data_IF_280103158807
#
_entry.id   IF_280103158807
#
_cell.length_a   1.000
_cell.length_b   1.000
_cell.length_c   1.000
_cell.angle_alpha   90.00
_cell.angle_beta   90.00
_cell.angle_gamma   90.00
#
_symmetry.space_group_name_H-M   'P 1'
#
loop_
_entity.id
_entity.type
_entity.pdbx_description
1 polymer ?
#
# COMPACT_ATOMS: atom_id res chain seq x y z
N UNK A 1 5.62 5.65 -6.48
CA UNK A 1 6.12 6.58 -7.04
C UNK A 1 6.50 6.44 -8.34
N UNK A 2 6.24 7.41 -9.19
CA UNK A 2 6.70 7.13 -10.56
C UNK A 2 8.20 7.92 -10.96
N UNK A 3 8.84 8.82 -9.96
CA UNK A 3 9.84 9.49 -10.15
C UNK A 3 11.89 8.74 -10.56
N UNK A 4 12.40 9.31 -10.99
CA UNK A 4 13.24 8.48 -11.49
C UNK A 4 14.50 8.12 -10.09
N UNK A 5 14.87 7.02 -10.00
CA UNK A 5 15.78 6.65 -8.75
C UNK A 5 16.51 7.69 -8.46
N UNK A 6 16.23 7.83 -6.86
CA UNK A 6 17.81 9.19 -6.37
C UNK A 6 16.81 10.30 -6.41
N UNK A 7 15.79 11.14 -7.38
CA UNK A 7 15.23 12.11 -7.56
C UNK A 7 15.00 12.68 -6.23
N UNK A 8 14.18 12.12 -4.95
CA UNK A 8 14.01 12.77 -4.15
C UNK A 8 14.42 12.22 -3.24
N UNK A 9 14.90 13.22 -1.68
CA UNK A 9 15.38 13.17 -0.26
C UNK A 9 14.95 12.46 0.35
N UNK A 10 16.24 11.47 1.02
CA UNK A 10 15.28 10.65 2.17
C UNK A 10 14.79 10.92 3.25
N UNK A 11 13.48 10.21 3.30
CA UNK A 11 12.25 10.54 4.48
C UNK A 11 13.15 11.04 5.95
N UNK A 12 12.42 12.43 6.58
CA UNK A 12 13.33 13.14 7.51
C UNK A 12 13.21 12.04 8.48
N UNK A 13 14.70 12.26 9.41
CA UNK A 13 14.35 11.19 10.49
C UNK A 13 14.68 9.70 10.31
N UNK A 14 14.66 9.38 9.36
CA UNK A 14 14.49 7.73 8.79
C UNK A 14 16.21 7.03 9.20
N UNK A 15 16.35 6.18 8.78
CA UNK A 15 17.62 5.60 8.99
C UNK A 15 18.60 5.44 8.29
N UNK A 16 18.59 5.79 7.16
CA UNK A 16 19.12 5.44 5.89
C UNK A 16 19.41 6.68 5.48
N UNK A 17 19.62 8.03 6.00
CA UNK A 17 19.60 9.46 5.17
C UNK A 17 21.07 9.70 4.42
N UNK A 18 21.52 8.85 3.80
CA UNK A 18 22.19 8.80 3.02
C UNK A 18 22.11 8.03 1.65
N UNK A 19 21.00 7.82 1.23
CA UNK A 19 20.30 6.92 0.45
C UNK A 19 18.55 7.78 -0.29
N UNK A 20 18.55 8.17 -1.25
CA UNK A 20 17.85 8.99 -1.71
C UNK A 20 16.65 8.52 -2.48
N UNK A 21 15.47 8.69 -2.49
CA UNK A 21 14.47 7.82 -3.01
C UNK A 21 14.11 8.10 -4.28
N UNK A 22 13.10 7.01 -5.18
CA UNK A 22 13.07 6.03 -4.96
C UNK A 22 14.66 5.17 -4.90
N UNK A 23 14.76 3.92 -4.10
CA UNK A 23 16.07 2.90 -4.21
C UNK A 23 16.29 2.61 -5.34
N UNK A 24 15.11 1.74 -6.33
CA UNK A 24 15.24 1.49 -7.41
C UNK A 24 14.47 2.47 -8.33
N UNK A 25 14.95 1.84 -9.96
CA UNK A 25 14.49 2.19 -11.26
C UNK A 25 12.90 1.23 -11.27
N UNK A 26 12.36 2.17 -12.03
CA UNK A 26 11.10 1.41 -12.21
C UNK A 26 11.03 0.05 -12.94
N UNK A 27 10.32 -0.65 -12.90
CA UNK A 27 10.76 -2.19 -13.77
C UNK A 27 10.25 -1.98 -14.55
N UNK A 28 9.56 -1.19 -15.72
CA UNK A 28 8.68 -0.84 -16.91
C UNK A 28 8.87 0.82 -16.61
N UNK A 29 8.31 1.08 -18.32
CA UNK A 29 8.38 2.48 -18.68
C UNK A 29 6.89 2.95 -18.25
N UNK A 30 6.33 4.34 -17.66
CA UNK A 30 5.57 4.65 -16.96
C UNK A 30 4.29 4.73 -18.23
N UNK A 31 4.25 4.34 -19.51
CA UNK A 31 3.83 4.56 -20.13
C UNK A 31 2.66 2.92 -20.28
N UNK A 32 3.90 1.56 -19.87
CA UNK A 32 3.29 0.48 -19.97
C UNK A 32 2.83 0.30 -18.28
N UNK A 33 2.74 0.95 -17.60
CA UNK A 33 2.57 0.72 -16.43
C UNK A 33 1.50 0.80 -16.05
N UNK A 34 0.81 2.35 -17.03
CA UNK A 34 -0.16 3.50 -17.17
C UNK A 34 -1.40 2.87 -17.94
N UNK A 35 -0.84 1.65 -18.71
CA UNK A 35 -1.49 0.93 -19.98
C UNK A 35 -2.83 0.09 -19.15
N UNK A 36 -4.12 0.72 -19.57
CA UNK A 36 -5.26 0.00 -19.16
C UNK A 36 -5.63 -0.04 -17.98
N UNK A 37 -5.32 0.85 -17.01
CA UNK A 37 -5.71 1.68 -15.95
C UNK A 37 -6.48 2.90 -15.98
N UNK A 38 -7.16 2.02 -15.64
CA UNK A 38 -9.43 2.57 -15.82
C UNK A 38 -9.28 4.07 -14.65
N UNK A 39 -8.59 3.30 -13.06
CA UNK A 39 -8.81 4.30 -11.91
C UNK A 39 -7.72 4.45 -11.22
N UNK A 40 -7.31 5.50 -10.50
CA UNK A 40 -5.71 5.39 -9.41
C UNK A 40 -7.19 5.40 -8.33
N UNK A 41 -6.40 4.83 -7.30
CA UNK A 41 -6.55 4.55 -5.79
C UNK A 41 -5.83 5.12 -5.09
N UNK A 42 -6.06 5.82 -4.39
CA UNK A 42 -4.87 6.35 -3.79
C UNK A 42 -5.21 6.42 -1.96
N UNK A 43 -4.33 5.63 -1.17
CA UNK A 43 -4.61 5.37 0.11
C UNK A 43 -4.25 6.61 1.07
N UNK A 44 -3.11 7.47 0.61
CA UNK A 44 -2.75 8.37 1.28
C UNK A 44 -1.69 9.43 0.22
N UNK A 45 -1.23 10.76 1.10
CA UNK A 45 -0.75 11.57 0.11
C UNK A 45 0.43 11.83 0.17
N UNK A 46 1.55 10.13 0.77
CA UNK A 46 2.69 10.04 1.40
C UNK A 46 3.83 10.13 -0.04
N UNK A 47 4.54 10.61 -0.23
CA UNK A 47 5.60 10.74 -1.71
C UNK A 47 5.99 9.18 -2.51
N UNK A 48 5.79 8.38 -1.02
CA UNK A 48 6.45 6.55 -1.76
C UNK A 48 4.90 6.32 -2.27
N UNK A 49 3.67 6.94 -1.91
CA UNK A 49 2.61 6.76 -3.14
C UNK A 49 2.37 7.90 -4.28
N UNK A 50 2.31 8.80 -3.75
CA UNK A 50 2.11 9.92 -4.86
C UNK A 50 3.04 10.88 -5.02
N UNK A 51 4.04 11.03 -5.89
CA UNK A 51 5.20 12.25 -6.16
C UNK A 51 4.45 12.74 -7.29
N UNK A 52 5.80 14.13 -7.38
CA UNK A 52 5.28 15.05 -8.06
C UNK A 52 5.17 14.77 -9.23
N UNK A 53 6.81 13.58 -9.78
CA UNK A 53 6.20 12.96 -10.93
C UNK A 53 5.11 12.37 -11.42
N UNK A 54 4.49 11.68 -10.48
CA UNK A 54 3.03 10.94 -11.04
C UNK A 54 2.33 12.21 -10.58
N UNK A 55 2.15 13.02 -10.45
CA UNK A 55 0.95 14.10 -10.74
C UNK A 55 1.24 14.83 -11.83
N UNK A 56 2.49 14.81 -12.55
CA UNK A 56 2.94 15.65 -13.68
C UNK A 56 2.77 14.50 -14.88
N UNK A 57 3.17 13.14 -14.93
CA UNK A 57 2.82 12.17 -15.74
C UNK A 57 1.37 11.43 -15.78
N UNK A 58 0.67 11.42 -14.89
CA UNK A 58 -0.54 10.49 -14.59
C UNK A 58 -1.44 11.23 -15.63
N UNK A 59 -2.17 11.34 -16.70
CA UNK A 59 -3.67 11.66 -17.44
C UNK A 59 -4.11 12.49 -16.71
N UNK A 60 -4.32 14.24 -17.03
CA UNK A 60 -5.21 14.96 -16.12
C UNK A 60 -7.01 14.86 -16.00
N UNK A 61 -7.01 13.52 -16.83
CA UNK A 61 -8.62 13.04 -16.92
C UNK A 61 -8.38 11.82 -16.56
N UNK A 62 -7.68 11.29 -16.05
CA UNK A 62 -7.60 9.81 -15.19
C UNK A 62 -8.62 10.19 -13.97
N UNK A 63 -9.27 8.69 -13.71
CA UNK A 63 -10.11 9.16 -12.44
C UNK A 63 -9.74 8.66 -11.43
N UNK A 64 -9.61 9.69 -10.47
CA UNK A 64 -8.85 8.76 -8.73
C UNK A 64 -10.28 8.56 -7.78
N UNK A 65 -9.69 8.30 -7.04
CA UNK A 65 -10.43 7.36 -5.64
C UNK A 65 -9.53 7.90 -4.55
N UNK A 66 -10.12 8.66 -3.75
CA UNK A 66 -8.88 8.97 -2.33
C UNK A 66 -9.93 8.90 -1.17
N UNK A 67 -9.23 8.62 -0.22
CA UNK A 67 -9.78 8.62 1.12
C UNK A 67 -10.62 9.60 1.69
N UNK A 68 -10.29 10.79 1.54
CA UNK A 68 -11.80 11.74 2.19
C UNK A 68 -11.41 13.57 1.27
N UNK A 69 -12.40 14.15 2.24
CA UNK A 69 -12.03 15.47 0.78
C UNK A 69 -10.81 16.40 0.96
N UNK A 70 -10.08 16.00 1.91
CA UNK A 70 -8.90 16.83 2.34
C UNK A 70 -8.05 16.24 1.06
N UNK A 71 -7.64 14.92 0.74
CA UNK A 71 -6.87 14.23 -0.17
C UNK A 71 -7.64 14.28 -1.68
N UNK A 72 -9.10 14.63 -1.88
CA UNK A 72 -9.73 15.33 -3.16
C UNK A 72 -9.03 16.44 -3.14
N UNK A 73 -9.42 17.43 -2.93
CA UNK A 73 -8.62 18.84 -2.70
C UNK A 73 -7.47 19.15 -3.44
N UNK A 74 -6.78 18.44 -2.39
CA UNK A 74 -4.97 18.15 -2.67
C UNK A 74 -4.79 17.81 -4.28
N UNK A 75 -5.37 16.36 -4.51
CA UNK A 75 -5.65 15.77 -5.82
C UNK A 75 -5.98 16.75 -7.16
N UNK A 76 -7.15 17.29 -7.09
CA UNK A 76 -7.47 18.28 -7.61
C UNK A 76 -6.93 19.25 -7.86
N UNK A 77 -5.76 20.09 -6.97
CA UNK A 77 -5.03 21.27 -7.28
C UNK A 77 -3.69 21.20 -8.23
N UNK A 78 -3.36 19.56 -8.21
CA UNK A 78 -2.72 19.26 -9.06
C UNK A 78 -3.00 19.11 -10.54
N UNK A 79 -4.83 19.75 -10.91
CA UNK A 79 -5.15 19.95 -12.14
C UNK A 79 -5.79 18.59 -12.52
N UNK A 80 -6.08 17.54 -11.39
CA UNK A 80 -6.81 16.49 -12.01
C UNK A 80 -8.75 16.86 -11.79
N UNK A 81 -9.39 16.33 -12.65
CA UNK A 81 -10.71 16.73 -12.83
C UNK A 81 -11.41 16.05 -12.50
N UNK A 82 -11.14 14.44 -11.77
CA UNK A 82 -12.41 12.97 -11.67
C UNK A 82 -11.26 12.51 -10.38
N UNK A 83 -11.99 13.93 -9.35
CA UNK A 83 -11.46 13.02 -8.10
C UNK A 83 -13.05 12.52 -7.05
N UNK A 84 -13.03 11.62 -6.36
CA UNK A 84 -14.05 11.19 -5.87
C UNK A 84 -13.54 10.56 -4.56
N UNK A 85 -14.19 10.96 -3.11
CA UNK A 85 -13.98 10.73 -2.25
C UNK A 85 -14.37 8.72 -2.01
N UNK A 86 -14.00 7.70 -1.71
CA UNK A 86 -14.93 6.71 -1.39
C UNK A 86 -15.45 6.44 -0.59
N UNK A 87 -16.75 6.22 -0.65
CA UNK A 87 -18.35 6.31 -0.06
C UNK A 87 -19.08 4.64 -0.02
N UNK A 88 -20.11 4.91 0.80
CA UNK A 88 -20.78 3.51 1.23
C UNK A 88 -21.14 2.55 -0.42
N UNK A 89 -21.10 3.36 -1.28
CA UNK A 89 -21.73 2.88 -2.74
C UNK A 89 -20.57 3.58 -3.72
N UNK A 90 -19.10 3.43 -3.33
CA UNK A 90 -17.80 3.31 -4.66
C UNK A 90 -17.87 2.29 -5.29
N UNK A 91 -17.90 2.27 -6.61
CA UNK A 91 -18.12 1.22 -7.66
C UNK A 91 -17.27 1.61 -8.99
N UNK A 92 -16.86 0.39 -9.46
CA UNK A 92 -15.69 0.60 -10.82
C UNK A 92 -16.69 -0.94 -11.64
N UNK A 93 -17.68 -0.39 -12.36
CA UNK A 93 -18.30 -1.56 -13.22
C UNK A 93 -19.68 -2.91 -11.81
N UNK A 94 -19.11 -3.82 -11.89
CA UNK A 94 -19.05 -4.91 -10.92
C UNK A 94 -18.41 -4.64 -9.43
N UNK A 95 -16.94 -4.40 -9.49
CA UNK A 95 -16.50 -4.29 -8.27
C UNK A 95 -17.03 -2.74 -7.62
N UNK A 96 -17.32 -3.71 -6.03
CA UNK A 96 -17.38 -2.58 -5.43
C UNK A 96 -16.23 -2.62 -4.69
N UNK A 97 -16.32 -1.03 -3.99
CA UNK A 97 -15.26 -0.32 -3.17
C UNK A 97 -15.40 -0.04 -1.92
N UNK A 98 -15.04 -0.57 -0.52
CA UNK A 98 -15.22 -0.07 0.93
C UNK A 98 -14.10 0.28 1.49
N UNK A 99 -14.16 1.46 1.84
CA UNK A 99 -12.71 1.89 3.59
C UNK A 99 -12.92 0.90 3.96
N UNK A 100 -11.65 -0.09 4.78
CA UNK A 100 -11.39 -0.13 5.79
C UNK A 100 -10.60 0.49 6.68
N UNK A 101 -10.34 -0.20 8.19
CA UNK A 101 -9.92 0.93 9.43
C UNK A 101 -8.19 0.88 8.88
N UNK A 102 -7.53 1.48 8.85
CA UNK A 102 -5.65 1.67 8.77
C UNK A 102 -5.44 2.42 9.79
N UNK A 103 -4.54 2.14 10.55
CA UNK A 103 -3.63 3.17 11.62
C UNK A 103 -2.17 2.96 10.56
N UNK A 104 -1.66 4.18 10.31
CA UNK A 104 -0.35 4.60 9.63
C UNK A 104 0.65 5.30 11.17
N UNK A 105 1.47 3.88 12.06
CA UNK A 105 2.24 4.33 12.94
C UNK A 105 1.66 3.90 14.01
N UNK A 106 1.91 3.60 15.47
CA UNK A 106 1.68 3.95 17.11
C UNK A 106 0.85 4.93 17.50
N UNK A 107 0.34 4.96 18.42
CA UNK A 107 -0.18 5.94 18.69
C UNK A 107 0.55 7.33 19.24
N UNK A 108 1.92 7.58 19.33
CA UNK A 108 2.44 8.30 18.86
C UNK A 108 2.77 9.38 17.68
N UNK A 109 2.92 7.77 16.56
CA UNK A 109 3.11 8.64 14.96
C UNK A 109 2.33 8.66 14.04
N UNK A 110 0.84 8.44 14.63
CA UNK A 110 0.01 8.07 13.91
C UNK A 110 -0.92 9.71 13.40
N UNK A 111 -0.15 10.80 14.01
CA UNK A 111 -0.84 11.98 14.00
C UNK A 111 0.29 12.97 12.91
N UNK A 112 1.81 12.70 13.34
CA UNK A 112 2.98 13.42 12.08
C UNK A 112 2.55 11.81 11.30
N UNK A 113 2.31 10.95 10.98
CA UNK A 113 2.12 10.09 10.17
C UNK A 113 1.29 10.07 8.64
N UNK A 114 -0.02 10.78 9.80
CA UNK A 114 -1.10 11.05 8.99
C UNK A 114 -2.06 10.10 8.83
N UNK A 115 -3.39 10.68 7.91
CA UNK A 115 -4.51 9.58 8.05
C UNK A 115 -3.92 8.29 6.50
N UNK A 116 -4.10 7.41 6.88
CA UNK A 116 -4.43 6.46 5.34
C UNK A 116 -5.17 5.86 5.67
N UNK A 117 -6.31 4.20 4.85
CA UNK A 117 -7.13 3.85 4.30
C UNK A 117 -6.77 2.69 3.84
N UNK A 118 -7.18 2.06 4.44
CA UNK A 118 -6.99 0.41 3.50
C UNK A 118 -8.77 0.58 2.55
N UNK A 119 -8.45 -0.36 1.69
CA UNK A 119 -9.67 -0.88 0.90
C UNK A 119 -10.34 -2.15 0.64
N UNK A 120 -11.25 -2.34 0.70
CA UNK A 120 -11.70 -3.88 0.13
C UNK A 120 -12.72 -3.71 -1.04
N UNK A 121 -12.26 -5.05 -1.80
CA UNK A 121 -12.48 -4.93 -3.12
C UNK A 121 -13.49 -5.96 -3.26
N UNK A 122 -14.54 -6.35 -3.61
CA UNK A 122 -15.82 -7.29 -3.32
C UNK A 122 -16.29 -7.05 -5.40
N UNK A 123 -16.48 -8.37 -5.79
CA UNK A 123 -17.26 -8.69 -6.75
C UNK A 123 -17.89 -9.98 -7.08
N UNK A 124 -19.15 -10.17 -7.98
CA UNK A 124 -19.97 -11.55 -7.66
C UNK A 124 -19.56 -12.51 -7.99
N UNK A 125 -18.49 -12.52 -8.73
CA UNK A 125 -17.45 -13.60 -9.42
C UNK A 125 -16.02 -13.84 -9.34
N UNK A 126 -15.47 -13.14 -8.11
CA UNK A 126 -14.17 -12.63 -8.07
C UNK A 126 -13.62 -13.02 -6.45
N UNK A 127 -12.60 -13.29 -5.76
CA UNK A 127 -12.37 -13.26 -4.54
C UNK A 127 -12.25 -11.80 -4.24
N UNK A 128 -12.72 -11.55 -2.80
CA UNK A 128 -12.54 -10.88 -2.18
C UNK A 128 -11.11 -10.47 -1.67
N UNK A 129 -10.75 -9.08 -2.33
CA UNK A 129 -9.48 -8.82 -2.24
C UNK A 129 -9.54 -7.39 -1.29
N UNK A 130 -8.69 -7.60 0.43
CA UNK A 130 -8.21 -6.17 0.86
C UNK A 130 -6.94 -5.83 0.82
N UNK A 131 -6.69 -4.90 0.42
CA UNK A 131 -5.73 -3.90 0.71
C UNK A 131 -5.41 -2.96 1.32
N UNK A 132 -4.49 -3.73 2.59
CA UNK A 132 -4.14 -3.05 3.82
C UNK A 132 -3.66 -1.71 3.99
N UNK A 133 -3.18 -1.58 3.13
CA UNK A 133 -2.59 0.07 2.95
C UNK A 133 -1.16 0.09 4.03
N UNK A 134 -0.77 1.51 4.11
CA UNK A 134 0.43 1.85 5.15
C UNK A 134 -0.39 1.39 6.42
N UNK A 135 -0.54 0.65 6.79
CA UNK A 135 -0.83 0.64 8.37
C UNK A 135 -0.12 -0.73 9.38
N UNK A 136 -0.28 -0.53 10.26
CA UNK A 136 0.40 -1.30 11.67
C UNK A 136 -0.34 -2.68 11.89
N UNK A 137 0.04 -3.61 12.63
CA UNK A 137 -0.63 -4.76 13.11
C UNK A 137 -1.39 -3.75 14.12
N UNK A 138 -2.78 -3.54 14.53
CA UNK A 138 -3.55 -3.51 15.55
C UNK A 138 -5.23 -3.86 15.52
N UNK A 139 -5.94 -3.71 16.33
CA UNK A 139 -7.33 -3.80 16.79
C UNK A 139 -8.10 -4.01 15.66
N UNK A 140 -7.95 -2.56 14.21
CA UNK A 140 -8.78 -2.19 13.12
C UNK A 140 -8.61 -3.25 11.97
N UNK A 141 -7.24 -3.88 12.02
CA UNK A 141 -6.83 -5.01 11.02
C UNK A 141 -7.30 -6.08 11.28
N UNK A 142 -7.49 -6.53 12.64
CA UNK A 142 -8.70 -7.63 12.84
C UNK A 142 -10.07 -7.50 12.95
N UNK A 143 -10.18 -6.56 13.20
CA UNK A 143 -12.31 -6.32 12.71
C UNK A 143 -11.91 -6.52 11.02
N UNK A 144 -10.89 -5.62 9.80
CA UNK A 144 -11.59 -6.08 8.83
C UNK A 144 -11.71 -7.39 8.34
N UNK A 145 -10.54 -8.03 9.17
CA UNK A 145 -10.20 -9.37 8.78
C UNK A 145 -11.82 -10.08 8.76
N UNK A 146 -12.12 -9.95 10.36
CA UNK A 146 -13.46 -10.75 10.37
C UNK A 146 -14.74 -10.27 10.07
N UNK A 147 -15.05 -8.66 9.54
CA UNK A 147 -15.87 -8.14 8.88
C UNK A 147 -15.54 -9.04 7.66
N UNK A 148 -14.97 -8.68 6.53
CA UNK A 148 -14.95 -8.80 5.50
C UNK A 148 -14.32 -10.30 4.96
N UNK A 149 -13.76 -11.12 5.10
CA UNK A 149 -13.59 -12.68 5.13
C UNK A 149 -12.32 -12.46 3.93
N UNK A 150 -11.63 -11.45 3.73
CA UNK A 150 -11.29 -11.41 2.40
C UNK A 150 -10.47 -12.51 1.79
N UNK A 151 -10.50 -13.05 0.92
CA UNK A 151 -9.64 -14.37 0.30
C UNK A 151 -7.79 -14.11 -0.22
N UNK A 152 -8.42 -12.97 -0.78
CA UNK A 152 -6.47 -11.93 -0.71
C UNK A 152 -6.28 -11.21 -0.44
N UNK A 153 -5.04 -10.98 0.70
CA UNK A 153 -4.85 -9.62 1.38
C UNK A 153 -3.18 -9.10 0.49
N UNK A 154 -3.24 -7.83 0.22
CA UNK A 154 -2.17 -6.94 0.11
C UNK A 154 -1.91 -6.24 1.34
N UNK A 155 -0.15 -6.52 1.40
CA UNK A 155 0.36 -5.90 2.74
C UNK A 155 1.19 -5.02 3.00
N UNK A 156 2.03 -3.85 3.23
CA UNK A 156 3.14 -2.82 2.77
C UNK A 156 3.38 -3.07 4.21
N UNK A 157 4.91 -4.39 4.20
CA UNK A 157 5.26 -5.21 4.97
C UNK A 157 6.78 -4.98 5.34
N UNK A 158 7.24 -3.47 4.24
CA UNK A 158 8.50 -2.92 4.68
C UNK A 158 9.47 -2.62 5.69
N UNK A 159 8.40 -2.52 6.85
CA UNK A 159 8.61 -2.23 8.25
C UNK A 159 9.53 -0.75 8.87
N UNK A 160 8.69 0.05 7.57
CA UNK A 160 9.13 1.35 7.44
C UNK A 160 8.83 2.31 9.07
N UNK A 161 10.19 3.01 9.64
CA UNK A 161 9.67 3.83 10.72
C UNK A 161 11.49 4.27 10.65
N UNK A 162 11.27 5.38 12.00
CA UNK A 162 11.65 6.53 12.78
C UNK A 162 12.59 6.02 13.42
N UNK A 163 14.31 6.92 13.75
CA UNK A 163 14.93 6.62 14.85
C UNK A 163 14.07 7.04 16.06
N UNK A 164 13.27 7.64 16.30
CA UNK A 164 12.02 8.00 17.52
C UNK A 164 10.76 7.73 16.97
N UNK A 165 10.10 7.10 17.39
CA UNK A 165 8.64 6.61 17.34
C UNK A 165 8.61 5.68 17.08
N UNK A 166 9.02 4.63 16.32
CA UNK A 166 8.77 3.23 15.85
C UNK A 166 8.54 2.49 14.15
N UNK A 167 7.91 1.84 14.59
CA UNK A 167 7.44 1.79 12.63
C UNK A 167 5.80 1.82 12.95
N UNK A 168 6.25 2.72 11.58
CA UNK A 168 4.63 2.74 10.95
C UNK A 168 3.91 2.33 10.01
N UNK A 169 4.70 0.80 9.94
CA UNK A 169 3.67 0.06 8.59
C UNK A 169 4.06 -1.14 9.07
N UNK A 170 3.54 -2.31 8.86
CA UNK A 170 3.48 -3.54 9.21
C UNK A 170 5.26 -4.11 8.72
N UNK A 171 5.31 -5.00 9.62
CA UNK A 171 7.07 -5.98 9.23
C UNK A 171 6.80 -7.29 9.02
N UNK A 172 7.84 -7.90 8.24
CA UNK A 172 7.78 -9.76 8.58
C UNK A 172 7.09 -10.29 9.45
N UNK A 173 7.25 -9.59 10.88
CA UNK A 173 6.68 -10.54 12.43
C UNK A 173 5.11 -10.10 11.83
N UNK A 174 4.60 -9.69 11.62
CA UNK A 174 3.05 -8.65 11.43
C UNK A 174 2.39 -9.34 10.09
N UNK A 175 3.50 -9.89 9.22
CA UNK A 175 2.30 -10.95 8.37
C UNK A 175 2.39 -12.37 8.72
N UNK A 176 2.84 -13.05 9.52
CA UNK A 176 2.37 -13.91 10.17
C UNK A 176 1.18 -13.65 11.23
N UNK A 177 1.16 -12.54 11.37
CA UNK A 177 -0.13 -12.50 12.63
C UNK A 177 -0.88 -12.27 11.90
N UNK A 178 -1.03 -11.59 10.71
CA UNK A 178 -1.96 -11.40 9.85
C UNK A 178 -2.64 -13.14 8.87
N UNK A 179 -1.33 -13.53 9.16
CA UNK A 179 -1.69 -14.81 8.25
C UNK A 179 -2.22 -15.98 9.08
N UNK A 180 -2.04 -15.62 10.72
CA UNK A 180 -2.85 -16.31 11.89
C UNK A 180 -4.14 -16.16 11.71
N UNK A 181 -4.75 -15.12 11.57
CA UNK A 181 -5.83 -14.52 11.99
C UNK A 181 -6.46 -14.61 10.23
N UNK A 182 -6.15 -15.08 9.29
CA UNK A 182 -7.07 -15.02 8.02
C UNK A 182 -6.43 -16.43 7.64
N UNK A 183 -6.58 -17.79 7.92
CA UNK A 183 -6.05 -18.73 7.39
C UNK A 183 -6.09 -19.21 6.34
N UNK A 184 -6.97 -18.86 5.72
CA UNK A 184 -7.67 -19.42 4.09
C UNK A 184 -7.13 -18.73 3.19
N UNK A 185 -6.96 -16.85 3.87
CA UNK A 185 -6.27 -16.25 2.75
C UNK A 185 -4.59 -16.33 2.34
N UNK A 186 -4.77 -16.35 0.34
CA UNK A 186 -3.80 -15.80 0.21
C UNK A 186 -2.90 -14.58 0.41
N UNK A 187 -1.81 -13.97 0.75
CA UNK A 187 -0.65 -12.73 1.26
C UNK A 187 -0.03 -12.53 0.21
N UNK A 188 -0.61 -11.47 -0.26
CA UNK A 188 0.66 -10.81 -1.30
C UNK A 188 1.59 -9.68 -0.55
N UNK A 189 2.46 -9.50 -0.46
CA UNK A 189 3.67 -8.77 0.43
C UNK A 189 4.30 -7.89 -0.27
N UNK A 190 4.08 -6.52 -0.26
CA UNK A 190 4.83 -5.25 -1.20
C UNK A 190 5.22 -4.53 0.06
N UNK A 191 5.93 -3.16 -0.39
CA UNK A 191 6.46 -2.21 -0.14
C UNK A 191 7.64 -2.71 0.45
N UNK A 192 8.59 -3.33 0.21
CA UNK A 192 9.46 -4.20 0.37
C UNK A 192 11.02 -3.25 -0.34
N UNK A 193 11.86 -2.64 0.24
CA UNK A 193 13.28 -2.30 -0.56
C UNK A 193 13.43 -0.87 -1.06
N UNK A 194 11.61 -0.25 -1.48
CA UNK A 194 11.58 0.76 -2.13
C UNK A 194 12.19 2.31 -1.97
N UNK A 195 12.49 2.30 -0.59
CA UNK A 195 12.13 3.64 -0.12
C UNK A 195 13.67 3.51 1.59
N UNK A 196 14.46 4.36 1.45
CA UNK A 196 15.42 4.51 2.66
C UNK A 196 15.35 4.30 3.52
N UNK A 197 13.92 3.94 4.17
CA UNK A 197 13.23 4.10 5.99
C UNK A 197 12.64 2.41 5.67
N UNK A 198 12.57 1.78 4.88
CA UNK A 198 12.21 0.18 4.77
C UNK A 198 13.20 -0.26 5.51
N UNK A 199 13.16 -1.63 6.59
CA UNK A 199 13.81 -2.18 7.74
C UNK A 199 13.49 -3.89 7.17
N UNK A 200 12.94 -4.20 6.22
CA UNK A 200 12.25 -5.34 6.06
C UNK A 200 12.65 -5.82 4.65
N UNK A 201 13.41 -6.96 4.22
CA UNK A 201 13.34 -7.37 3.06
C UNK A 201 12.55 -8.25 2.49
N UNK A 202 12.64 -8.38 1.16
CA UNK A 202 12.06 -9.76 0.27
C UNK A 202 12.39 -10.93 1.16
N UNK A 203 13.25 -11.10 1.47
CA UNK A 203 14.16 -12.29 1.91
C UNK A 203 13.99 -12.64 3.42
N UNK A 204 13.82 -11.39 4.17
CA UNK A 204 13.26 -11.65 5.83
C UNK A 204 12.00 -12.19 6.14
N UNK A 205 11.43 -11.57 4.91
CA UNK A 205 9.44 -11.77 4.75
C UNK A 205 9.53 -13.27 4.09
N UNK A 206 10.33 -14.06 3.10
CA UNK A 206 10.41 -15.20 2.94
C UNK A 206 10.80 -16.29 3.71
N UNK A 207 12.19 -16.14 4.59
CA UNK A 207 12.65 -16.71 6.08
C UNK A 207 11.45 -17.08 7.10
N UNK A 208 10.99 -15.60 7.63
CA UNK A 208 9.88 -15.82 8.20
C UNK A 208 8.55 -16.51 8.10
N UNK A 209 8.46 -16.22 6.63
CA UNK A 209 6.92 -17.15 6.15
C UNK A 209 7.42 -18.95 6.47
N UNK A 210 8.61 -18.92 5.45
CA UNK A 210 9.07 -20.26 6.21
C UNK A 210 9.01 -20.98 7.41
N UNK A 211 9.86 -20.36 8.65
CA UNK A 211 9.57 -20.43 9.34
C UNK A 211 8.37 -21.01 10.20
N UNK A 212 7.35 -20.29 9.67
CA UNK A 212 6.21 -19.89 10.26
C UNK A 212 5.23 -20.98 9.56
N UNK A 213 5.69 -21.69 8.48
CA UNK A 213 5.15 -22.70 7.72
C UNK A 213 3.89 -22.21 7.12
N UNK A 214 4.15 -21.05 6.18
CA UNK A 214 3.03 -20.48 5.75
C UNK A 214 3.30 -19.72 3.93
N UNK A 215 4.58 -20.26 3.70
CA UNK A 215 5.27 -20.20 2.80
C UNK A 215 4.47 -20.32 1.33
N UNK A 216 3.86 -21.38 1.34
CA UNK A 216 3.22 -21.65 -0.31
C UNK A 216 1.41 -20.80 -0.45
N UNK A 217 1.19 -19.97 0.86
CA UNK A 217 0.24 -18.87 0.79
C UNK A 217 0.43 -17.34 0.94
N UNK A 218 2.19 -17.05 1.15
CA UNK A 218 3.08 -16.18 1.24
C UNK A 218 3.00 -15.50 -0.27
N UNK A 219 2.65 -14.57 -1.06
CA UNK A 219 3.20 -14.02 -2.25
C UNK A 219 4.71 -13.00 -2.19
N UNK A 220 5.95 -13.37 -2.81
CA UNK A 220 6.35 -11.98 -2.28
C UNK A 220 7.35 -11.92 -3.49
N UNK A 221 6.60 -10.80 -4.21
CA UNK A 221 7.08 -10.89 -5.89
C UNK A 221 8.42 -9.69 -5.85
N UNK A 222 9.36 -9.90 -7.19
CA UNK A 222 10.19 -8.96 -7.25
C UNK A 222 9.57 -7.85 -8.19
N UNK A 223 9.96 -6.99 -8.18
CA UNK A 223 10.27 -5.70 -8.63
C UNK A 223 9.51 -5.79 -10.69
N UNK A 224 7.89 -5.47 -10.65
CA UNK A 224 7.59 -6.21 -12.04
C UNK A 224 7.01 -6.98 -12.42
N UNK A 225 7.26 -8.14 -11.74
CA UNK A 225 6.76 -9.58 -11.43
C UNK A 225 5.25 -9.66 -11.17
N UNK A 226 4.72 -10.49 -12.04
CA UNK A 226 3.20 -10.68 -12.15
C UNK A 226 2.69 -12.05 -11.55
N UNK A 227 1.85 -11.99 -10.57
CA UNK A 227 1.54 -13.23 -9.88
C UNK A 227 0.02 -13.66 -9.95
N UNK A 228 -0.08 -14.64 -11.30
CA UNK A 228 -1.01 -15.47 -11.29
C UNK A 228 -1.93 -16.10 -10.37
N UNK A 229 -2.78 -16.69 -10.42
CA UNK A 229 -3.51 -17.58 -10.00
C UNK A 229 -3.73 -17.11 -7.89
N UNK A 230 -4.04 -15.91 -7.40
CA UNK A 230 -3.92 -15.74 -6.83
C UNK A 230 -5.38 -15.71 -5.92
#
# INVERSE_FOLDING_TARGET
MLGKKGCMPPFPFSRNQHLRNPLHELPFPVEKMLKGVDVVLLTHLHDDHIDEAAYEIIPKDMRFFVQDENDRQVVMSHGFNHVEVVGDNTRIGEVSIQKAESQHGNFIMKYPAGHTAGYVFTHPQEKTLYHAGDTIWYAGVKRNLKRFRPEVITLNAGGNGFRLGGRVIMNDEDVVKVAAAAPDAKLFVTHLEGVNHNSVTREMVRKRAEVAGILDRVFIPEDGETVEDL
#
